data_IF_418535653698
#
_entry.id   IF_418535653698
#
_cell.length_a   1.000
_cell.length_b   1.000
_cell.length_c   1.000
_cell.angle_alpha   90.00
_cell.angle_beta   90.00
_cell.angle_gamma   90.00
#
_symmetry.space_group_name_H-M   'P 1'
#
loop_
_entity.id
_entity.type
_entity.pdbx_description
1 polymer ?
#
# COMPACT_ATOMS: atom_id res chain seq x y z
N UNK A 1 -32.89 3.60 -4.17
CA UNK A 1 -32.49 2.69 -2.77
C UNK A 1 -33.85 2.94 -1.72
N UNK A 2 -34.60 3.62 -1.55
CA UNK A 2 -35.63 3.74 -0.98
C UNK A 2 -36.92 2.60 -0.86
N UNK A 3 -36.52 2.05 -2.51
CA UNK A 3 -37.90 1.24 -2.95
C UNK A 3 -37.11 -0.74 -2.56
N UNK A 4 -35.76 -0.99 -2.41
CA UNK A 4 -35.35 -1.86 -2.63
C UNK A 4 -35.55 -2.60 -1.17
N UNK A 5 -35.28 -4.60 -1.84
CA UNK A 5 -36.23 -5.04 -0.79
C UNK A 5 -35.31 -6.21 -0.07
N UNK A 6 -35.35 -6.28 0.94
CA UNK A 6 -34.10 -7.43 2.26
C UNK A 6 -33.46 -8.67 0.70
N UNK A 7 -34.57 -9.37 -0.30
CA UNK A 7 -34.27 -10.17 -1.55
C UNK A 7 -33.14 -9.67 -1.91
N UNK A 8 -33.35 -8.10 -2.56
CA UNK A 8 -32.35 -8.29 -3.45
C UNK A 8 -31.21 -7.83 -2.45
N UNK A 9 -30.73 -6.85 -1.62
CA UNK A 9 -29.72 -7.11 -0.42
C UNK A 9 -28.74 -8.19 0.19
N UNK A 10 -29.67 -9.34 0.20
CA UNK A 10 -28.91 -10.55 0.23
C UNK A 10 -28.38 -10.79 -1.04
N UNK A 11 -29.34 -10.74 -2.63
CA UNK A 11 -28.66 -11.59 -3.19
C UNK A 11 -27.22 -10.73 -3.51
N UNK A 12 -27.03 -9.55 -3.97
CA UNK A 12 -26.29 -8.08 -3.70
C UNK A 12 -24.54 -8.57 -2.60
N UNK A 13 -25.13 -8.98 -1.43
CA UNK A 13 -24.36 -9.21 -0.14
C UNK A 13 -23.94 -10.69 -0.25
N UNK A 14 -24.08 -11.58 -0.94
CA UNK A 14 -23.91 -13.08 -1.31
C UNK A 14 -23.08 -13.19 -2.15
N UNK A 15 -23.23 -12.13 -3.41
CA UNK A 15 -22.63 -11.98 -4.59
C UNK A 15 -21.39 -10.87 -4.59
N UNK A 16 -21.58 -10.39 -3.53
CA UNK A 16 -20.18 -9.38 -2.84
C UNK A 16 -18.87 -9.93 -2.31
N UNK A 17 -19.60 -11.21 -1.30
CA UNK A 17 -18.99 -11.93 -0.94
C UNK A 17 -18.24 -13.19 -1.38
N UNK A 18 -18.62 -13.54 -2.70
CA UNK A 18 -18.32 -14.36 -3.14
C UNK A 18 -17.08 -13.70 -4.29
N UNK A 19 -17.46 -12.63 -4.49
CA UNK A 19 -16.22 -11.75 -5.44
C UNK A 19 -15.10 -11.56 -4.81
N UNK A 20 -15.13 -11.69 -3.25
CA UNK A 20 -13.39 -10.85 -2.01
C UNK A 20 -12.50 -12.09 -2.76
N UNK A 21 -12.35 -13.29 -3.76
CA UNK A 21 -11.04 -14.34 -3.82
C UNK A 21 -10.62 -13.15 -5.04
N UNK A 22 -11.42 -12.44 -5.27
CA UNK A 22 -10.82 -11.53 -6.75
C UNK A 22 -9.55 -10.60 -6.29
N UNK A 23 -9.50 -10.14 -4.99
CA UNK A 23 -8.64 -9.16 -4.84
C UNK A 23 -7.47 -9.49 -4.95
N UNK A 24 -6.65 -10.71 -4.75
CA UNK A 24 -5.32 -11.03 -4.43
C UNK A 24 -5.06 -11.15 -6.56
N UNK A 25 -6.24 -11.23 -7.16
CA UNK A 25 -6.06 -11.49 -8.86
C UNK A 25 -5.62 -9.80 -9.43
N UNK A 26 -6.10 -8.79 -8.69
CA UNK A 26 -6.66 -7.52 -8.46
C UNK A 26 -5.62 -6.98 -7.78
N UNK A 27 -4.90 -6.96 -6.86
CA UNK A 27 -3.63 -6.40 -7.15
C UNK A 27 -2.59 -7.30 -7.22
N UNK A 28 -2.45 -8.39 -7.60
CA UNK A 28 -1.02 -8.70 -8.79
C UNK A 28 -1.22 -7.99 -10.22
N UNK A 29 -2.36 -7.09 -10.41
CA UNK A 29 -3.18 -6.67 -11.77
C UNK A 29 -2.07 -5.70 -11.43
N UNK A 30 -2.54 -4.87 -10.28
CA UNK A 30 -1.47 -3.68 -10.06
C UNK A 30 -0.41 -3.23 -10.06
N UNK A 31 0.28 -4.52 -9.30
CA UNK A 31 1.83 -4.60 -9.28
C UNK A 31 2.59 -4.62 -10.53
N UNK A 32 1.90 -5.60 -11.62
CA UNK A 32 2.29 -5.30 -13.07
C UNK A 32 2.16 -4.13 -13.63
N UNK A 33 0.95 -3.62 -13.37
CA UNK A 33 1.04 -1.95 -13.77
C UNK A 33 2.01 -1.04 -13.51
N UNK A 34 2.77 -1.39 -12.28
CA UNK A 34 3.58 -0.43 -11.96
C UNK A 34 5.04 -0.67 -12.70
N UNK A 35 4.99 -1.80 -13.68
CA UNK A 35 5.94 -1.76 -14.54
C UNK A 35 6.03 -0.32 -15.67
N UNK A 36 5.05 0.31 -15.51
CA UNK A 36 4.91 1.28 -16.66
C UNK A 36 5.40 2.80 -16.18
N UNK A 37 5.81 2.68 -14.62
CA UNK A 37 6.21 3.91 -14.03
C UNK A 37 7.50 3.88 -13.90
N UNK A 38 8.53 4.82 -14.81
CA UNK A 38 9.89 5.23 -13.75
C UNK A 38 9.94 6.38 -13.54
N UNK A 39 9.81 7.37 -13.46
CA UNK A 39 9.73 8.37 -13.04
C UNK A 39 11.41 9.10 -12.58
N UNK A 40 12.04 8.57 -13.36
CA UNK A 40 13.31 8.77 -13.29
C UNK A 40 14.18 8.07 -12.61
N UNK A 41 13.32 7.07 -11.88
CA UNK A 41 13.84 6.26 -11.17
C UNK A 41 14.84 5.47 -11.93
N UNK A 42 15.99 4.53 -11.24
CA UNK A 42 16.91 3.44 -12.78
C UNK A 42 16.51 1.99 -12.78
N UNK A 43 15.27 1.93 -11.93
CA UNK A 43 14.17 0.57 -11.95
C UNK A 43 13.19 0.99 -11.73
N UNK A 44 11.90 0.71 -12.57
CA UNK A 44 10.16 0.96 -12.53
C UNK A 44 9.88 0.25 -11.34
N UNK A 45 8.81 0.82 -10.85
CA UNK A 45 8.20 0.72 -9.58
C UNK A 45 7.43 -0.45 -9.52
N UNK A 46 7.20 -1.63 -10.59
CA UNK A 46 7.55 -3.28 -10.59
C UNK A 46 8.46 -3.58 -9.66
N UNK A 47 9.85 -3.41 -10.66
CA UNK A 47 10.92 -3.66 -9.53
C UNK A 47 11.22 -3.39 -8.01
N UNK A 48 11.06 -2.45 -8.27
CA UNK A 48 11.54 -1.35 -6.78
C UNK A 48 10.16 -2.18 -5.99
N UNK A 49 9.01 -2.80 -6.12
CA UNK A 49 7.96 -3.35 -5.10
C UNK A 49 8.54 -4.75 -4.66
N UNK A 50 8.76 -5.76 -5.92
CA UNK A 50 9.97 -6.39 -5.98
C UNK A 50 11.06 -6.90 -4.88
N UNK A 51 11.67 -5.71 -5.38
CA UNK A 51 13.14 -5.76 -4.26
C UNK A 51 12.77 -5.41 -2.99
N UNK A 52 12.06 -4.73 -2.73
CA UNK A 52 11.25 -4.25 -1.21
C UNK A 52 11.08 -5.48 -0.67
N UNK A 53 9.84 -6.08 -0.73
CA UNK A 53 9.30 -7.49 -0.99
C UNK A 53 10.81 -8.42 -0.35
N UNK A 54 11.55 -9.09 -1.23
CA UNK A 54 12.75 -9.57 -1.48
C UNK A 54 13.47 -9.41 -0.36
N UNK A 55 13.91 -8.30 0.31
CA UNK A 55 14.23 -7.61 0.93
C UNK A 55 14.21 -8.17 2.42
N UNK A 56 12.45 -7.72 2.60
CA UNK A 56 11.92 -8.53 3.86
C UNK A 56 11.83 -9.47 4.10
N UNK A 57 11.66 -10.46 2.89
CA UNK A 57 11.74 -11.96 3.24
C UNK A 57 13.51 -12.24 3.67
N UNK A 58 14.18 -11.70 2.70
CA UNK A 58 15.82 -11.92 3.63
C UNK A 58 15.67 -11.80 4.75
N UNK A 59 15.18 -10.71 5.45
CA UNK A 59 15.30 -10.21 6.71
C UNK A 59 14.63 -10.85 7.42
N UNK A 60 13.85 -11.76 6.97
CA UNK A 60 13.42 -13.13 7.94
C UNK A 60 11.26 -12.30 8.76
N UNK A 61 11.31 -10.78 7.99
CA UNK A 61 9.70 -10.92 8.12
C UNK A 61 9.05 -11.61 7.57
N UNK A 62 7.70 -11.42 8.69
CA UNK A 62 6.56 -11.91 8.56
C UNK A 62 5.58 -11.86 7.07
N UNK A 63 4.35 -12.80 7.03
CA UNK A 63 3.92 -12.47 5.53
C UNK A 63 2.98 -10.99 5.58
N UNK A 64 2.90 -10.60 6.59
CA UNK A 64 1.88 -9.14 6.47
C UNK A 64 2.87 -8.23 5.93
N UNK A 65 3.96 -8.12 6.57
CA UNK A 65 5.25 -7.54 5.95
C UNK A 65 6.07 -7.03 4.61
N UNK A 66 5.73 -8.64 4.67
CA UNK A 66 6.41 -9.16 2.87
C UNK A 66 5.30 -8.38 1.69
N UNK A 67 3.98 -9.23 1.84
CA UNK A 67 3.23 -8.34 1.08
C UNK A 67 2.18 -6.68 1.60
N UNK A 68 2.72 -6.32 2.72
CA UNK A 68 2.89 -4.71 2.60
C UNK A 68 3.75 -4.29 1.88
N UNK A 69 5.38 -4.34 2.08
CA UNK A 69 6.00 -4.47 0.77
C UNK A 69 6.49 -4.43 -0.36
N UNK A 70 5.37 -5.66 -0.84
CA UNK A 70 5.36 -5.39 -2.13
C UNK A 70 4.22 -4.63 -2.48
N UNK A 71 3.82 -4.29 -2.07
CA UNK A 71 1.65 -3.55 -2.46
C UNK A 71 2.06 -2.09 -2.23
N UNK A 72 3.41 -1.84 -1.31
CA UNK A 72 3.42 -0.40 -0.72
C UNK A 72 3.10 0.75 -1.47
N UNK A 73 3.63 0.57 -2.96
CA UNK A 73 3.81 1.89 -3.88
C UNK A 73 2.44 1.84 -5.23
N UNK A 74 1.51 0.51 -4.62
CA UNK A 74 0.09 0.21 -5.89
C UNK A 74 -0.15 1.79 -5.99
N UNK A 75 -0.61 2.56 -5.34
CA UNK A 75 -0.89 3.90 -4.60
C UNK A 75 -0.96 4.40 -6.15
N UNK A 76 0.62 4.73 -6.60
CA UNK A 76 0.86 5.07 -7.61
C UNK A 76 0.44 5.20 -8.78
N UNK A 77 -0.19 4.28 -9.03
CA UNK A 77 -1.16 3.97 -10.54
C UNK A 77 -2.04 4.87 -9.98
N UNK A 78 -2.83 5.28 -9.48
CA UNK A 78 -3.84 6.24 -9.01
C UNK A 78 -3.43 7.76 -8.96
N UNK A 79 -2.82 8.13 -7.70
CA UNK A 79 -2.07 9.40 -7.38
C UNK A 79 -0.85 9.01 -6.55
N UNK A 80 0.20 10.11 -7.07
CA UNK A 80 1.44 9.97 -6.09
C UNK A 80 1.53 10.45 -5.08
N UNK A 81 0.88 11.95 -5.10
CA UNK A 81 0.85 12.78 -3.99
C UNK A 81 0.75 12.37 -2.55
N UNK A 82 -0.75 11.22 -2.51
CA UNK A 82 -1.52 10.41 -1.39
C UNK A 82 -1.32 9.12 -1.34
N UNK A 83 -0.30 8.56 -2.53
CA UNK A 83 -0.06 6.81 -2.67
C UNK A 83 0.15 5.69 -1.99
N UNK A 84 0.86 6.50 -0.58
CA UNK A 84 1.15 5.82 1.02
C UNK A 84 -0.04 5.64 1.58
N UNK A 85 -1.12 6.39 1.62
CA UNK A 85 -2.52 6.82 2.38
C UNK A 85 -3.46 5.27 1.13
N UNK A 86 -2.91 5.43 0.01
CA UNK A 86 -4.27 4.30 -0.80
C UNK A 86 -3.52 3.52 -1.04
N UNK A 87 -1.96 2.98 -0.66
CA UNK A 87 -1.93 1.63 -0.67
C UNK A 87 -2.04 1.32 0.83
N UNK A 88 -2.20 1.70 2.03
CA UNK A 88 -2.54 1.78 2.96
C UNK A 88 -4.00 0.89 3.33
N UNK A 89 -5.17 1.85 3.01
CA UNK A 89 -6.36 1.81 2.86
C UNK A 89 -6.67 0.68 2.52
N UNK A 90 -6.35 -0.05 0.81
CA UNK A 90 -6.26 -1.04 0.54
C UNK A 90 -5.95 -2.66 1.32
N UNK A 91 -5.01 -1.97 1.99
CA UNK A 91 -4.15 -3.28 2.81
C UNK A 91 -4.86 -3.66 4.15
N UNK A 92 -5.58 -2.37 4.53
CA UNK A 92 -6.24 -1.89 6.25
C UNK A 92 -7.44 -3.38 6.46
N UNK A 93 -7.86 -3.94 5.78
CA UNK A 93 -9.01 -5.41 6.01
C UNK A 93 -7.58 -6.71 6.43
N UNK A 94 -6.84 -6.46 5.61
CA UNK A 94 -5.58 -7.71 5.59
C UNK A 94 -4.48 -7.79 6.32
N UNK A 95 -4.23 -6.58 7.16
CA UNK A 95 -3.33 -6.95 7.65
C UNK A 95 -3.02 -5.96 9.19
N UNK A 96 -2.40 -6.17 10.12
CA UNK A 96 -2.13 -5.68 11.26
C UNK A 96 -2.44 -4.34 11.13
N UNK A 97 -1.95 -3.45 12.77
CA UNK A 97 -2.22 -1.84 12.69
C UNK A 97 -1.25 -1.48 12.23
N UNK A 98 -0.18 -2.35 12.95
CA UNK A 98 1.39 -1.39 12.89
C UNK A 98 1.87 -1.85 11.08
N UNK A 99 1.56 -2.93 10.16
CA UNK A 99 2.07 -3.07 9.27
C UNK A 99 1.03 -1.87 8.42
N UNK A 100 -0.19 -1.68 8.83
CA UNK A 100 -1.15 -0.48 8.03
C UNK A 100 -0.38 0.88 8.39
N UNK A 101 0.33 0.97 9.57
CA UNK A 101 0.68 2.19 9.37
C UNK A 101 2.35 2.43 8.87
N UNK A 102 2.80 1.10 8.80
CA UNK A 102 4.19 1.14 8.03
C UNK A 102 3.77 1.58 6.69
N UNK A 103 3.14 1.44 6.28
CA UNK A 103 2.70 1.62 4.66
C UNK A 103 2.23 3.41 4.58
N UNK A 104 1.03 3.24 5.84
CA UNK A 104 0.34 4.63 5.53
C UNK A 104 1.45 6.11 5.54
N UNK A 105 3.03 5.54 6.45
CA UNK A 105 3.68 6.68 6.44
C UNK A 105 4.90 6.30 5.80
N UNK A 106 5.24 5.36 5.25
CA UNK A 106 6.53 4.57 5.01
C UNK A 106 7.33 6.25 4.05
N UNK A 107 6.89 7.12 3.22
CA UNK A 107 7.36 8.03 3.01
C UNK A 107 7.58 9.03 4.25
N UNK A 108 7.03 9.64 5.12
CA UNK A 108 7.77 10.43 5.85
C UNK A 108 8.79 9.83 7.13
N UNK A 109 8.84 8.21 6.65
CA UNK A 109 10.61 7.87 7.27
C UNK A 109 11.26 7.98 5.89
N UNK A 110 11.33 7.40 4.54
CA UNK A 110 12.08 7.40 3.58
C UNK A 110 12.22 9.02 2.82
N UNK A 111 11.85 10.26 3.14
CA UNK A 111 11.60 11.95 2.67
C UNK A 111 13.24 11.76 3.86
N UNK A 112 13.58 11.64 4.65
CA UNK A 112 15.08 11.78 5.11
C UNK A 112 16.19 11.72 4.44
N UNK A 113 16.03 11.17 3.56
CA UNK A 113 16.83 10.82 2.36
C UNK A 113 17.10 11.90 1.13
N UNK A 114 15.74 12.22 0.78
CA UNK A 114 16.07 12.91 -0.47
C UNK A 114 15.05 14.36 -0.16
N UNK A 115 14.29 14.62 0.97
CA UNK A 115 13.68 15.76 1.02
C UNK A 115 14.39 17.27 1.19
N UNK A 116 15.78 16.82 1.28
CA UNK A 116 16.56 18.37 1.83
C UNK A 116 17.48 18.44 0.43
N UNK A 117 17.34 17.79 -0.86
CA UNK A 117 17.93 18.15 -2.42
C UNK A 117 16.93 18.74 -2.73
N UNK A 118 15.73 18.54 -2.23
CA UNK A 118 14.31 19.39 -2.58
C UNK A 118 13.48 20.40 -1.84
N UNK A 119 14.71 20.80 -1.36
CA UNK A 119 14.41 22.28 -0.43
C UNK A 119 12.91 22.23 0.77
N UNK A 120 12.80 20.53 0.96
CA UNK A 120 11.65 19.93 1.36
C UNK A 120 11.79 19.97 2.82
N UNK A 121 11.46 19.79 4.14
CA UNK A 121 11.43 19.15 5.41
C UNK A 121 12.04 17.49 5.33
N UNK A 122 13.33 17.11 6.13
CA UNK A 122 13.60 15.98 5.75
C UNK A 122 13.42 14.98 6.68
N UNK A 123 13.08 15.72 8.25
CA UNK A 123 12.61 15.29 9.57
C UNK A 123 11.31 15.08 9.65
N UNK A 124 10.44 14.23 8.50
CA UNK A 124 8.42 13.57 9.11
C UNK A 124 8.86 12.88 9.93
N UNK A 125 9.54 12.10 10.38
CA UNK A 125 9.35 10.97 11.06
C UNK A 125 9.32 11.63 11.91
N UNK A 126 9.57 12.36 12.37
CA UNK A 126 10.02 13.46 13.76
C UNK A 126 8.10 13.63 14.59
N UNK A 127 7.04 13.75 13.43
CA UNK A 127 5.73 14.06 13.64
C UNK A 127 4.81 12.52 14.73
N UNK A 128 5.74 11.33 14.30
CA UNK A 128 5.25 10.15 14.81
C UNK A 128 5.89 9.61 16.41
N UNK A 129 6.56 10.14 16.68
CA UNK A 129 7.50 10.13 17.96
C UNK A 129 6.58 10.59 19.19
N UNK A 130 6.62 8.97 19.84
CA UNK A 130 5.64 8.79 20.88
C UNK A 130 4.22 8.15 20.45
N UNK A 131 4.20 7.45 19.05
CA UNK A 131 3.19 7.12 18.81
C UNK A 131 3.65 5.13 18.88
N UNK A 132 2.47 4.81 19.44
CA UNK A 132 2.93 2.66 19.87
C UNK A 132 3.12 2.16 18.62
N UNK A 133 3.22 2.84 17.73
CA UNK A 133 3.99 1.99 15.95
C UNK A 133 5.11 2.74 16.02
N UNK A 134 5.91 3.50 16.30
CA UNK A 134 6.81 4.46 16.35
C UNK A 134 8.14 3.39 16.50
#
# INVERSE_FOLDING_TARGET
MDVSTREQWMTIAEKTIAAQPRVAEQLLSMIKGLSAITDGFSVDQMEHAVQTATRAEREGADEEVIVASLLHDVGKLISVPNHPMIAAEILRPYVREDVYRMVAHHQDFQCRHYYEHLGMNPNLRENHVGQPWY
#
